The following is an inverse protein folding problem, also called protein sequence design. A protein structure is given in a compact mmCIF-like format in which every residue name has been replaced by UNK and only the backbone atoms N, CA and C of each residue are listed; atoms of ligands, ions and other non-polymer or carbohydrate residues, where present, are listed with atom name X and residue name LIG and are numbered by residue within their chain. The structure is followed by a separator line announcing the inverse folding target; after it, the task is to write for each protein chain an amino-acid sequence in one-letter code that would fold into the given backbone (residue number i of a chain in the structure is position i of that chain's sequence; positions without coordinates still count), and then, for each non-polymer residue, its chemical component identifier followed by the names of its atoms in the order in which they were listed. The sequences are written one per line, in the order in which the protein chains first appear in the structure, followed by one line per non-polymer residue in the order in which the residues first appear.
data_IF_953340911657
#
_entry.id   IF_953340911657
#
_cell.length_a   1.000
_cell.length_b   1.000
_cell.length_c   1.000
_cell.angle_alpha   90.00
_cell.angle_beta   90.00
_cell.angle_gamma   90.00
#
_symmetry.space_group_name_H-M   'P 1'
#
loop_
_entity.id
_entity.type
_entity.pdbx_description
1 polymer ?
#
# COMPACT_ATOMS: atom_id res chain seq x y z
N UNK A 1 31.30 3.27 13.94
CA UNK A 1 30.12 3.28 13.00
C UNK A 1 29.52 2.03 12.74
N UNK A 2 28.00 2.14 13.69
CA UNK A 2 27.45 0.85 13.35
C UNK A 2 27.29 0.27 11.85
N UNK A 3 27.53 -0.71 11.43
CA UNK A 3 27.35 -1.58 10.28
C UNK A 3 25.87 -1.62 9.89
N UNK A 4 25.46 -1.13 9.00
CA UNK A 4 24.02 -1.61 8.40
C UNK A 4 23.24 -2.64 8.58
N UNK A 5 22.14 -2.95 9.19
CA UNK A 5 21.94 -4.44 9.10
C UNK A 5 20.87 -5.01 8.18
N UNK A 6 21.61 -5.35 6.86
CA UNK A 6 20.81 -5.73 5.63
C UNK A 6 19.59 -7.02 5.89
N UNK A 7 19.87 -7.83 6.99
CA UNK A 7 18.89 -8.87 7.08
C UNK A 7 17.49 -8.02 8.00
N UNK A 8 17.32 -7.08 8.22
CA UNK A 8 16.36 -6.46 9.03
C UNK A 8 15.68 -5.85 8.35
N UNK A 9 16.43 -5.17 6.99
CA UNK A 9 15.56 -4.80 5.94
C UNK A 9 15.14 -5.95 4.86
N UNK A 10 15.65 -6.75 4.63
CA UNK A 10 15.30 -7.62 4.00
C UNK A 10 14.43 -8.59 4.69
N UNK A 11 13.87 -8.69 5.75
CA UNK A 11 13.00 -9.55 6.35
C UNK A 11 11.54 -8.47 6.05
N UNK A 12 11.39 -7.18 6.12
CA UNK A 12 10.79 -6.04 6.06
C UNK A 12 10.25 -5.79 4.67
N UNK A 13 10.98 -6.38 3.82
CA UNK A 13 10.95 -6.06 2.39
C UNK A 13 10.34 -7.59 2.05
N UNK A 14 10.59 -8.69 2.23
CA UNK A 14 9.97 -9.84 2.32
C UNK A 14 8.00 -9.52 2.73
N UNK A 15 8.12 -8.92 4.15
CA UNK A 15 6.74 -9.10 4.55
C UNK A 15 6.00 -7.84 3.93
N UNK A 16 6.77 -6.53 3.04
CA UNK A 16 5.67 -6.06 2.30
C UNK A 16 5.13 -6.73 0.92
N UNK A 17 6.24 -7.71 0.44
CA UNK A 17 5.87 -8.40 -0.88
C UNK A 17 4.73 -9.10 -0.59
N UNK A 18 4.47 -10.15 0.53
CA UNK A 18 3.73 -10.75 0.83
C UNK A 18 2.46 -9.90 1.34
N UNK A 19 2.47 -9.03 1.45
CA UNK A 19 0.97 -7.85 2.12
C UNK A 19 0.84 -7.82 0.47
N UNK A 20 1.51 -7.47 -0.31
CA UNK A 20 0.99 -6.87 -1.75
C UNK A 20 0.82 -8.56 -2.52
N UNK A 21 1.06 -9.09 -2.71
CA UNK A 21 0.94 -10.55 -2.87
C UNK A 21 -0.58 -10.70 -2.55
N UNK A 22 -1.01 -10.70 -1.03
CA UNK A 22 -2.44 -10.87 -0.42
C UNK A 22 -3.48 -10.01 -1.46
N UNK A 23 -3.16 -8.65 -1.57
CA UNK A 23 -4.04 -8.25 -2.36
C UNK A 23 -4.37 -8.39 -3.85
N UNK A 24 -3.27 -8.94 -4.62
CA UNK A 24 -3.19 -9.34 -5.81
C UNK A 24 -3.80 -10.67 -5.85
N UNK A 25 -4.09 -11.53 -4.43
CA UNK A 25 -5.00 -12.64 -4.66
C UNK A 25 -6.41 -12.32 -4.84
N UNK A 26 -6.32 -10.95 -3.70
CA UNK A 26 -7.76 -10.62 -3.54
C UNK A 26 -8.41 -10.58 -4.94
N UNK A 27 -7.27 -9.47 -5.79
CA UNK A 27 -7.60 -8.92 -7.24
C UNK A 27 -8.30 -10.23 -7.85
N UNK A 28 -7.04 -11.65 -7.99
CA UNK A 28 -7.99 -12.91 -8.47
C UNK A 28 -8.90 -13.38 -7.98
N UNK A 29 -9.49 -13.35 -6.89
CA UNK A 29 -10.96 -13.60 -6.46
C UNK A 29 -12.10 -12.54 -6.97
N UNK A 30 -11.44 -11.38 -7.23
CA UNK A 30 -12.60 -10.47 -8.33
C UNK A 30 -12.21 -11.25 -9.49
N UNK A 31 -11.53 -11.44 -9.98
CA UNK A 31 -11.32 -11.57 -11.64
C UNK A 31 -12.61 -13.19 -11.92
N UNK A 32 -11.94 -13.91 -11.15
CA UNK A 32 -12.75 -14.97 -10.67
C UNK A 32 -14.29 -14.62 -10.80
N UNK A 33 -15.02 -13.95 -9.71
CA UNK A 33 -15.94 -13.50 -9.99
C UNK A 33 -16.92 -12.62 -10.62
N UNK A 34 -16.46 -12.39 -11.42
CA UNK A 34 -16.75 -11.35 -12.56
C UNK A 34 -16.17 -12.18 -14.00
N UNK A 35 -15.61 -13.19 -13.98
CA UNK A 35 -15.13 -13.74 -14.96
C UNK A 35 -14.42 -12.89 -16.10
N UNK A 36 -13.33 -12.00 -15.68
CA UNK A 36 -12.69 -10.95 -16.40
C UNK A 36 -12.13 -11.18 -17.61
N UNK A 37 -11.43 -12.64 -17.54
CA UNK A 37 -10.63 -13.13 -18.26
C UNK A 37 -9.41 -13.11 -18.15
N UNK A 38 -8.61 -12.38 -16.81
CA UNK A 38 -7.35 -12.01 -16.61
C UNK A 38 -7.16 -12.98 -15.04
N UNK A 39 -7.77 -13.80 -14.76
CA UNK A 39 -7.82 -14.66 -13.31
C UNK A 39 -6.18 -15.36 -13.19
N UNK A 40 -5.76 -16.06 -14.23
CA UNK A 40 -4.20 -16.96 -14.15
C UNK A 40 -3.78 -16.08 -14.23
N UNK A 41 -3.16 -14.91 -14.91
CA UNK A 41 -2.33 -13.48 -14.83
C UNK A 41 -2.35 -13.11 -13.56
N UNK A 42 -3.50 -12.78 -13.02
CA UNK A 42 -3.13 -12.03 -11.36
C UNK A 42 -2.76 -13.09 -10.40
N UNK A 43 -3.34 -14.00 -10.37
CA UNK A 43 -2.68 -15.38 -9.79
C UNK A 43 -0.89 -15.83 -10.65
N UNK A 44 -0.64 -15.56 -11.29
CA UNK A 44 0.95 -15.60 -11.58
C UNK A 44 1.75 -14.18 -11.07
N UNK A 45 1.15 -13.64 -11.38
CA UNK A 45 1.81 -12.10 -10.61
C UNK A 45 2.15 -12.21 -9.45
N UNK A 46 0.79 -12.90 -8.45
CA UNK A 46 0.51 -12.77 -7.12
C UNK A 46 1.16 -13.81 -6.52
N UNK A 47 1.43 -15.18 -7.10
CA UNK A 47 2.58 -15.85 -6.90
C UNK A 47 4.01 -15.52 -6.74
N UNK A 48 4.26 -15.07 -8.02
CA UNK A 48 5.56 -14.72 -8.15
C UNK A 48 6.21 -14.05 -6.94
N UNK A 49 5.35 -12.80 -6.31
CA UNK A 49 5.60 -12.14 -5.55
C UNK A 49 5.59 -12.47 -4.34
N UNK A 50 4.36 -13.44 -4.24
CA UNK A 50 4.88 -14.28 -2.97
C UNK A 50 5.69 -15.44 -3.04
N UNK A 51 6.20 -15.76 -3.29
CA UNK A 51 7.39 -17.18 -3.43
C UNK A 51 8.36 -15.88 -3.70
N UNK A 52 8.84 -14.33 -4.01
CA UNK A 52 10.02 -13.63 -3.72
C UNK A 52 10.17 -12.95 -2.17
N UNK A 53 8.50 -12.97 -1.89
CA UNK A 53 8.25 -12.31 -0.28
C UNK A 53 8.62 -12.99 0.74
N UNK A 54 8.21 -14.61 0.42
CA UNK A 54 8.54 -15.75 1.67
C UNK A 54 9.91 -15.92 1.21
N UNK A 55 10.78 -16.09 0.41
CA UNK A 55 12.41 -16.18 0.49
C UNK A 55 12.92 -15.18 1.51
N UNK A 56 12.43 -13.84 1.12
CA UNK A 56 13.20 -13.04 1.95
C UNK A 56 12.96 -13.01 3.16
N UNK A 57 11.27 -13.10 3.48
CA UNK A 57 11.14 -13.60 5.02
C UNK A 57 11.78 -14.44 5.84
N UNK A 58 11.76 -15.62 5.03
CA UNK A 58 12.11 -16.50 5.90
C UNK A 58 13.79 -17.25 6.06
N UNK A 59 14.46 -16.18 5.47
CA UNK A 59 16.15 -16.26 4.70
C UNK A 59 16.34 -15.34 6.38
N UNK A 60 15.51 -14.18 6.64
CA UNK A 60 16.11 -13.60 7.44
C UNK A 60 15.45 -13.44 9.42
N UNK A 61 14.61 -14.73 9.62
CA UNK A 61 13.80 -14.78 10.43
C UNK A 61 14.62 -14.67 11.95
N UNK A 62 16.01 -14.80 12.25
CA UNK A 62 16.50 -14.21 13.09
C UNK A 62 17.68 -13.11 13.58
N UNK A 63 16.72 -11.95 13.61
CA UNK A 63 17.60 -11.04 13.83
C UNK A 63 16.87 -9.68 14.96
N UNK A 64 18.20 -9.46 16.06
CA UNK A 64 17.97 -8.05 16.66
C UNK A 64 17.24 -6.93 16.08
N UNK A 65 15.82 -6.98 16.67
CA UNK A 65 14.73 -6.18 16.41
C UNK A 65 14.96 -4.35 16.49
N UNK A 66 16.41 -4.19 16.56
CA UNK A 66 16.71 -3.27 16.73
C UNK A 66 17.26 -1.99 15.37
N UNK A 67 15.58 -1.88 14.86
CA UNK A 67 15.58 -1.05 13.67
C UNK A 67 16.48 0.40 14.27
N UNK A 68 17.44 0.58 13.15
CA UNK A 68 18.50 2.24 13.39
C UNK A 68 17.99 2.70 12.72
N UNK A 69 17.67 4.36 12.52
CA UNK A 69 17.32 5.52 11.69
C UNK A 69 17.73 5.19 10.42
N UNK A 70 18.94 5.19 9.70
CA UNK A 70 19.55 5.04 8.86
C UNK A 70 19.11 3.43 8.38
N UNK A 71 18.59 2.66 8.53
CA UNK A 71 17.83 1.43 8.11
C UNK A 71 16.44 1.42 7.92
N UNK A 72 15.39 2.11 8.52
CA UNK A 72 14.28 3.00 8.33
C UNK A 72 14.58 3.83 7.12
N UNK A 73 15.36 4.71 6.84
CA UNK A 73 15.52 5.60 5.35
C UNK A 73 15.72 4.64 4.51
N UNK A 74 16.68 3.43 4.51
CA UNK A 74 16.77 2.21 3.31
C UNK A 74 15.23 1.62 3.00
N UNK A 75 14.67 1.26 4.17
CA UNK A 75 13.49 0.61 4.50
C UNK A 75 12.45 1.31 3.79
N UNK A 76 12.40 2.77 3.73
CA UNK A 76 11.14 3.62 3.66
C UNK A 76 11.24 3.71 2.05
N UNK A 77 12.69 4.48 1.37
CA UNK A 77 12.69 4.72 0.11
C UNK A 77 12.70 3.53 -0.99
N UNK A 78 13.28 2.15 -0.20
CA UNK A 78 13.87 1.06 -1.40
C UNK A 78 12.49 0.39 -1.41
N UNK A 79 11.45 0.12 -0.38
CA UNK A 79 10.35 -0.22 0.07
C UNK A 79 9.42 0.15 -0.96
N UNK A 80 9.34 1.48 -1.31
CA UNK A 80 8.24 2.00 -2.22
C UNK A 80 8.82 1.45 -3.97
N UNK A 81 9.74 2.02 -4.12
CA UNK A 81 10.36 1.21 -5.36
C UNK A 81 10.20 -0.33 -5.80
N UNK A 82 9.98 -1.06 -4.45
CA UNK A 82 9.89 -2.62 -4.49
C UNK A 82 8.82 -2.67 -4.49
N UNK A 83 7.56 -1.76 -3.80
CA UNK A 83 6.48 -1.90 -4.33
C UNK A 83 5.47 -1.73 -5.85
N UNK A 84 6.64 -0.20 -5.80
CA UNK A 84 6.10 -0.36 -7.33
C UNK A 84 6.11 -1.37 -8.45
N UNK A 85 7.75 -1.80 -8.62
CA UNK A 85 8.02 -3.00 -9.37
C UNK A 85 7.37 -4.41 -9.22
N UNK A 86 7.06 -4.65 -7.80
CA UNK A 86 6.23 -5.90 -7.74
C UNK A 86 4.42 -5.46 -8.25
N UNK A 87 4.19 -4.74 -8.02
CA UNK A 87 2.96 -3.91 -8.28
C UNK A 87 2.39 -3.41 -9.80
N UNK A 88 3.12 -3.26 -10.42
CA UNK A 88 3.26 -3.11 -12.14
C UNK A 88 2.66 -5.18 -12.95
N UNK A 89 3.24 -5.64 -11.93
CA UNK A 89 3.34 -7.19 -12.58
C UNK A 89 1.77 -7.42 -13.12
N UNK A 90 0.63 -7.60 -12.58
CA UNK A 90 -0.12 -7.59 -12.78
C UNK A 90 -0.79 -6.95 -13.88
N UNK A 91 -0.13 -5.26 -14.18
CA UNK A 91 -0.53 -5.07 -15.38
C UNK A 91 0.16 -4.97 -16.34
N UNK A 92 1.37 -5.83 -16.62
CA UNK A 92 2.17 -6.64 -17.74
C UNK A 92 1.77 -7.95 -18.15
N UNK A 93 1.35 -8.68 -16.81
CA UNK A 93 0.80 -10.02 -17.14
C UNK A 93 -0.49 -10.16 -17.98
N UNK A 94 -1.71 -9.35 -17.41
CA UNK A 94 -2.49 -8.88 -18.17
C UNK A 94 -2.88 -8.56 -19.44
N UNK A 95 -1.40 -7.95 -20.10
CA UNK A 95 -1.49 -7.21 -20.49
C UNK A 95 -2.48 -5.95 -21.12
N UNK A 96 -2.77 -5.17 -19.31
CA UNK A 96 -3.26 -4.28 -19.73
C UNK A 96 -2.72 -2.80 -19.93
N UNK A 97 -1.22 -2.81 -19.78
CA UNK A 97 -0.53 -1.81 -20.04
C UNK A 97 1.01 -2.67 -20.08
N UNK A 98 1.45 -3.03 -21.09
CA UNK A 98 2.31 -4.15 -21.98
C UNK A 98 3.21 -3.34 -21.63
N UNK A 99 3.67 -1.56 -21.79
CA UNK A 99 5.21 -1.01 -21.54
C UNK A 99 5.09 -0.89 -20.38
N UNK A 100 6.58 -1.40 -20.27
CA UNK A 100 7.40 -1.40 -18.71
C UNK A 100 7.23 0.07 -17.93
N UNK A 101 7.36 0.97 -18.71
CA UNK A 101 7.55 2.58 -18.55
C UNK A 101 6.27 2.86 -17.86
N UNK A 102 5.23 2.59 -18.69
CA UNK A 102 3.87 2.99 -18.77
C UNK A 102 2.87 2.07 -16.99
N UNK A 103 3.29 0.84 -16.90
CA UNK A 103 3.10 -0.06 -16.21
C UNK A 103 3.27 0.64 -14.44
N UNK A 104 5.12 0.48 -14.87
CA UNK A 104 5.62 1.82 -13.66
C UNK A 104 5.23 2.98 -13.40
N UNK A 105 4.75 3.34 -14.54
CA UNK A 105 3.99 4.98 -14.16
C UNK A 105 2.72 4.80 -13.41
N UNK A 106 1.94 4.17 -14.24
CA UNK A 106 0.33 4.22 -13.25
C UNK A 106 0.80 3.32 -11.92
N UNK A 107 1.34 2.17 -11.37
CA UNK A 107 1.66 1.51 -10.30
C UNK A 107 2.10 2.62 -9.95
N UNK A 108 3.15 3.74 -9.64
CA UNK A 108 4.43 4.97 -9.18
C UNK A 108 2.82 5.89 -8.96
N UNK A 109 2.30 6.36 -9.73
CA UNK A 109 0.88 7.16 -9.29
C UNK A 109 0.05 6.37 -8.26
N UNK A 110 -0.47 5.14 -8.54
CA UNK A 110 -1.11 4.48 -7.50
C UNK A 110 -1.30 4.23 -6.27
N UNK A 111 0.37 3.66 -6.12
CA UNK A 111 0.83 3.72 -4.61
C UNK A 111 1.22 4.89 -3.67
N UNK A 112 1.53 6.29 -4.76
CA UNK A 112 1.55 7.47 -4.01
C UNK A 112 0.51 8.18 -3.93
N UNK A 113 -0.32 7.68 -4.06
CA UNK A 113 -1.92 8.37 -4.33
C UNK A 113 -2.15 9.69 -5.13
N UNK A 114 -1.21 9.52 -6.14
CA UNK A 114 -1.17 10.52 -7.01
C UNK A 114 -2.54 10.91 -8.13
N UNK A 115 -2.61 9.54 -8.19
CA UNK A 115 -4.18 9.49 -9.16
C UNK A 115 -3.99 10.01 -10.80
N UNK A 116 -2.48 10.13 -11.37
CA UNK A 116 -2.62 10.56 -12.85
C UNK A 116 -2.58 9.29 -13.58
N UNK A 117 -2.59 8.98 -14.14
CA UNK A 117 -3.05 7.99 -15.22
C UNK A 117 -2.42 8.21 -16.61
N UNK A 118 -2.29 6.69 -17.29
CA UNK A 118 -1.58 6.87 -18.30
C UNK A 118 -2.45 5.82 -19.66
N UNK A 119 -3.37 5.38 -18.98
CA UNK A 119 -4.61 4.59 -19.69
C UNK A 119 -5.72 6.02 -20.09
N UNK A 120 -6.40 5.70 -21.30
CA UNK A 120 -7.16 6.30 -21.48
C UNK A 120 -8.46 5.63 -21.89
N UNK A 121 -8.44 4.70 -21.96
CA UNK A 121 -10.18 4.10 -21.61
C UNK A 121 -9.87 3.18 -20.75
N UNK A 122 -10.45 3.73 -19.51
CA UNK A 122 -10.48 3.15 -18.31
C UNK A 122 -11.54 1.74 -18.29
N UNK A 123 -12.92 2.62 -18.92
CA UNK A 123 -14.19 1.99 -18.47
C UNK A 123 -14.03 0.38 -19.50
N UNK A 124 -12.64 0.55 -20.59
CA UNK A 124 -12.98 -0.84 -20.65
C UNK A 124 -11.41 -2.04 -20.52
N UNK A 125 -11.31 -1.37 -18.84
CA UNK A 125 -10.35 -2.09 -18.62
C UNK A 125 -11.09 -3.77 -17.81
N UNK A 126 -10.17 -4.68 -17.50
CA UNK A 126 -11.12 -5.59 -16.60
C UNK A 126 -11.13 -5.01 -15.19
N UNK A 127 -12.39 -5.90 -14.74
CA UNK A 127 -12.76 -5.70 -12.85
C UNK A 127 -11.79 -5.61 -12.14
N UNK A 128 -10.97 -6.70 -12.61
CA UNK A 128 -9.63 -7.00 -11.67
C UNK A 128 -8.41 -6.00 -11.80
N UNK A 129 -8.71 -5.21 -12.57
CA UNK A 129 -7.43 -4.78 -12.85
C UNK A 129 -8.23 -3.10 -12.73
N UNK A 130 -9.26 -2.81 -12.52
CA UNK A 130 -10.11 -1.76 -12.00
C UNK A 130 -10.23 -2.05 -10.41
N UNK A 131 -9.83 -3.00 -10.24
CA UNK A 131 -9.93 -2.83 -8.62
C UNK A 131 -8.36 -3.35 -8.04
N UNK A 132 -7.17 -3.61 -8.84
CA UNK A 132 -5.98 -3.17 -8.12
C UNK A 132 -5.76 -2.03 -8.27
N UNK A 133 -6.14 -1.14 -9.33
CA UNK A 133 -5.91 0.05 -9.19
C UNK A 133 -6.18 1.14 -8.23
N UNK A 134 -7.62 0.48 -7.73
CA UNK A 134 -7.66 1.22 -6.40
C UNK A 134 -7.16 1.31 -5.26
N UNK A 135 -6.90 -0.26 -5.24
CA UNK A 135 -6.67 -1.12 -3.87
C UNK A 135 -4.71 -0.39 -3.85
N UNK A 136 -3.88 0.00 -5.42
CA UNK A 136 -3.01 0.40 -5.13
C UNK A 136 -3.08 2.11 -3.77
N UNK A 137 -3.79 2.81 -4.75
CA UNK A 137 -4.40 4.00 -3.82
C UNK A 137 -4.84 3.78 -2.41
N UNK A 138 -5.33 2.60 -2.07
CA UNK A 138 -5.43 2.34 -0.79
C UNK A 138 -4.92 1.69 0.02
N UNK A 139 -3.46 0.84 -0.31
CA UNK A 139 -2.15 0.54 0.18
C UNK A 139 -1.63 1.82 0.35
N UNK A 140 -1.64 2.53 -1.02
CA UNK A 140 -0.47 3.78 -0.65
C UNK A 140 -0.70 4.99 0.41
N UNK A 141 -2.12 5.08 0.77
CA UNK A 141 -2.71 6.22 1.61
C UNK A 141 -2.60 5.55 2.89
N UNK A 142 -2.78 4.02 3.11
CA UNK A 142 -2.09 3.94 4.78
C UNK A 142 -0.94 3.94 4.42
N UNK A 143 -0.37 3.31 3.55
CA UNK A 143 1.28 3.55 3.95
C UNK A 143 1.75 5.14 4.09
N UNK A 144 1.47 6.06 3.56
CA UNK A 144 1.93 7.60 3.94
C UNK A 144 1.62 7.99 5.30
N UNK A 145 0.26 7.16 5.83
CA UNK A 145 -0.12 8.11 7.24
C UNK A 145 0.68 6.81 8.11
N UNK A 146 0.91 6.12 7.61
CA UNK A 146 1.61 5.16 8.81
C UNK A 146 2.82 5.80 8.77
N UNK A 147 3.67 6.06 7.68
CA UNK A 147 4.98 6.80 7.32
C UNK A 147 5.27 8.10 8.19
N UNK A 148 4.00 9.67 8.09
CA UNK A 148 3.77 10.22 8.53
C UNK A 148 4.03 10.18 10.33
N UNK A 149 3.31 8.94 10.70
CA UNK A 149 3.24 8.84 12.07
C UNK A 149 4.56 8.91 12.86
N UNK A 150 5.56 8.01 11.72
CA UNK A 150 6.71 7.13 12.07
C UNK A 150 7.55 8.17 12.35
N UNK A 151 7.58 8.64 10.86
CA UNK A 151 9.17 9.40 10.68
C UNK A 151 8.68 10.98 11.13
N UNK A 152 7.29 11.65 11.38
CA UNK A 152 7.06 13.38 11.43
C UNK A 152 8.08 13.71 13.00
N UNK A 153 7.82 13.01 14.41
CA UNK A 153 8.23 12.95 15.56
C UNK A 153 9.30 12.86 14.88
N UNK A 154 10.67 12.23 14.10
CA UNK A 154 12.06 12.08 14.26
C UNK A 154 12.61 13.25 13.90
N UNK A 155 11.73 13.88 12.48
CA UNK A 155 12.14 15.25 12.11
C UNK A 155 11.76 16.33 12.90
N UNK A 156 10.92 16.71 13.85
CA UNK A 156 10.76 17.53 14.55
C UNK A 156 9.31 18.63 14.12
N UNK A 157 8.93 18.20 13.16
CA UNK A 157 8.29 18.84 12.26
C UNK A 157 6.71 18.01 12.94
N UNK A 158 5.83 18.60 13.61
CA UNK A 158 4.55 18.25 13.75
C UNK A 158 4.19 18.78 15.35
N UNK A 159 4.57 19.23 16.34
CA UNK A 159 4.51 19.48 17.34
C UNK A 159 4.78 19.01 18.55
N UNK A 160 5.69 18.19 18.67
CA UNK A 160 6.37 17.70 19.66
C UNK A 160 7.08 18.26 20.91
N UNK A 161 7.00 19.72 20.28
CA UNK A 161 6.55 20.64 21.52
C UNK A 161 6.03 20.90 22.21
N UNK A 162 4.67 20.48 21.95
CA UNK A 162 2.93 20.84 22.57
C UNK A 162 3.56 19.29 23.47
N UNK A 163 3.51 17.97 22.70
CA UNK A 163 3.34 16.58 23.37
C UNK A 163 4.67 16.76 24.13
N UNK A 164 5.56 17.21 24.50
CA UNK A 164 6.38 17.12 25.38
C UNK A 164 6.21 18.19 26.41
N UNK A 165 5.23 19.10 26.18
CA UNK A 165 4.60 20.20 27.27
C UNK A 165 3.29 19.41 28.00
N UNK A 166 2.75 18.33 27.92
CA UNK A 166 1.86 18.00 28.53
C UNK A 166 1.65 16.90 29.22
N UNK A 167 3.27 16.31 29.47
CA UNK A 167 3.28 15.31 30.43
C UNK A 167 4.85 15.94 31.24
N UNK A 168 3.62 15.72 32.17
CA UNK A 168 5.13 16.08 33.61
C UNK A 168 5.59 14.44 33.98
N UNK A 169 6.99 14.42 33.72
CA UNK A 169 7.63 13.26 34.39
C UNK A 169 8.82 13.02 33.33
N UNK A 170 9.54 12.76 33.99
CA UNK A 170 11.08 12.02 33.21
C UNK A 170 10.24 11.18 31.88
N UNK A 171 10.92 11.57 30.66
CA UNK A 171 10.71 11.35 29.42
C UNK A 171 11.43 9.89 28.78
N UNK A 172 11.35 8.56 29.76
CA UNK A 172 11.44 7.23 29.06
C UNK A 172 11.24 6.70 28.35
N UNK A 173 12.13 6.84 27.65
CA UNK A 173 11.65 5.99 26.09
C UNK A 173 10.79 4.57 25.76
N UNK A 174 9.11 5.56 25.48
CA UNK A 174 8.16 4.69 24.99
C UNK A 174 7.81 5.50 23.85
N UNK A 175 8.12 5.73 23.17
CA UNK A 175 7.93 5.92 22.12
C UNK A 175 7.23 5.00 20.99
N UNK A 176 8.28 3.85 21.37
CA UNK A 176 8.03 2.78 20.06
C UNK A 176 6.37 1.89 20.20
N UNK A 177 6.05 1.76 21.39
CA UNK A 177 4.58 1.18 22.06
C UNK A 177 3.44 2.23 21.55
N UNK A 178 3.70 3.33 21.64
CA UNK A 178 2.53 4.13 20.87
C UNK A 178 2.32 4.27 19.84
N UNK A 179 3.56 4.15 19.00
CA UNK A 179 3.28 4.56 17.18
C UNK A 179 2.30 3.49 16.67
N UNK A 180 3.00 1.84 16.64
CA UNK A 180 1.96 1.03 16.81
C UNK A 180 0.52 0.95 17.27
N UNK A 181 -0.21 1.45 18.80
CA UNK A 181 -1.19 1.54 18.85
C UNK A 181 -2.04 2.70 18.49
N UNK A 182 -1.34 3.52 17.49
CA UNK A 182 -1.56 4.74 17.23
C UNK A 182 -2.29 4.82 15.80
N UNK A 183 -1.11 3.42 14.96
CA UNK A 183 -1.07 3.15 13.53
C UNK A 183 -2.49 2.42 13.68
N UNK A 184 -2.77 1.09 14.52
CA UNK A 184 -4.11 0.26 14.97
C UNK A 184 -5.20 1.07 14.98
N UNK A 185 -5.05 2.23 15.77
CA UNK A 185 -6.42 2.85 15.48
C UNK A 185 -6.71 3.77 14.37
N UNK A 186 -5.68 4.23 13.87
CA UNK A 186 -5.95 5.11 12.18
C UNK A 186 -5.90 4.14 11.13
N UNK A 187 -5.51 3.15 10.79
CA UNK A 187 -5.85 1.64 10.43
C UNK A 187 -7.83 1.57 10.72
N UNK A 188 -8.09 1.34 11.69
CA UNK A 188 -9.91 1.20 11.98
C UNK A 188 -10.39 2.15 11.67
N UNK A 189 -9.78 3.72 11.60
CA UNK A 189 -10.63 4.51 10.91
C UNK A 189 -10.40 4.30 9.29
N UNK A 190 -9.14 4.17 8.93
CA UNK A 190 -9.32 4.34 7.64
C UNK A 190 -10.60 3.17 7.11
N UNK A 191 -10.68 2.34 7.72
CA UNK A 191 -11.64 0.86 6.75
C UNK A 191 -12.79 1.42 7.03
N UNK A 192 -12.95 1.88 8.35
CA UNK A 192 -14.10 2.49 8.63
C UNK A 192 -15.28 3.55 7.81
N UNK A 193 -13.91 4.42 7.52
CA UNK A 193 -14.13 5.50 6.45
C UNK A 193 -14.30 4.83 4.96
N UNK A 194 -13.99 3.90 4.85
CA UNK A 194 -13.73 3.25 3.56
C UNK A 194 -15.03 2.96 3.14
N UNK A 195 -15.56 1.99 4.32
CA UNK A 195 -16.68 1.49 4.19
C UNK A 195 -18.31 2.39 4.59
N UNK A 196 -17.89 3.19 5.09
CA UNK A 196 -18.59 4.38 5.10
C UNK A 196 -19.49 5.04 3.97
N UNK A 197 -18.23 5.18 3.20
CA UNK A 197 -18.51 5.93 2.07
C UNK A 197 -18.85 4.95 1.05
N UNK A 198 -18.11 3.96 1.38
CA UNK A 198 -18.83 2.89 -0.19
C UNK A 198 -20.32 2.54 0.54
N UNK A 199 -20.96 2.47 1.33
CA UNK A 199 -22.13 2.58 1.69
C UNK A 199 -22.90 3.94 1.06
N UNK A 200 -22.23 5.07 1.32
CA UNK A 200 -23.32 5.95 1.18
C UNK A 200 -23.13 6.38 -0.15
N UNK A 201 -21.92 5.81 -1.54
CA UNK A 201 -22.21 5.95 -2.89
C UNK A 201 -22.89 4.90 -3.07
N UNK A 202 -23.34 4.12 -3.08
CA UNK A 202 -23.91 2.89 -2.80
C UNK A 202 -25.42 3.45 -2.75
N UNK A 203 -25.90 4.20 -1.88
CA UNK A 203 -27.32 4.46 -1.67
C UNK A 203 -27.07 5.61 -2.51
N UNK A 204 -26.29 6.49 -2.91
CA UNK A 204 -26.58 7.82 -3.67
C UNK A 204 -26.42 6.87 -5.09
N UNK A 205 -27.07 5.63 -5.27
CA UNK A 205 -27.00 5.08 -6.95
C UNK A 205 -25.70 4.61 -7.40
N UNK A 206 -24.88 4.79 -6.81
CA UNK A 206 -23.90 4.08 -7.69
C UNK A 206 -23.62 2.37 -7.33
N UNK A 207 -22.73 1.58 -8.26
CA UNK A 207 -23.29 0.26 -8.32
C UNK A 207 -21.88 -0.23 -7.06
N UNK A 208 -22.05 -1.37 -6.37
CA UNK A 208 -21.56 -1.82 -5.50
C UNK A 208 -19.81 -2.02 -5.47
N UNK A 209 -19.48 -2.36 -6.84
CA UNK A 209 -18.10 -2.03 -7.57
C UNK A 209 -17.54 -1.17 -7.92
N UNK A 210 -18.56 -0.45 -8.67
CA UNK A 210 -17.79 1.39 -8.43
C UNK A 210 -17.54 2.39 -7.33
N UNK A 211 -18.75 1.87 -6.09
CA UNK A 211 -18.73 2.68 -4.88
C UNK A 211 -17.15 2.22 -4.01
N UNK A 212 -16.77 1.22 -4.06
CA UNK A 212 -15.97 0.75 -3.24
C UNK A 212 -14.56 1.02 -3.58
N UNK A 213 -14.49 0.90 -5.52
CA UNK A 213 -13.40 1.26 -5.88
C UNK A 213 -12.83 2.95 -5.86
N UNK A 214 -14.11 3.42 -5.62
CA UNK A 214 -14.30 5.18 -5.72
C UNK A 214 -13.79 5.51 -3.94
N UNK A 215 -14.42 4.68 -2.97
CA UNK A 215 -14.25 5.12 -1.99
C UNK A 215 -12.57 4.49 -1.74
N UNK A 216 -11.92 3.07 -1.77
CA UNK A 216 -10.79 3.44 -1.95
C UNK A 216 -9.71 4.53 -2.37
N UNK A 217 -10.01 4.94 -3.29
CA UNK A 217 -9.33 6.35 -3.84
C UNK A 217 -9.84 6.98 -3.30
N UNK A 218 -10.90 7.44 -2.84
CA UNK A 218 -11.18 9.34 -1.94
C UNK A 218 -10.77 8.86 -0.72
N UNK A 219 -10.10 7.88 0.01
CA UNK A 219 -10.25 7.90 1.46
C UNK A 219 -8.55 8.33 1.57
N UNK A 220 -7.91 7.47 0.29
CA UNK A 220 -6.54 7.78 -0.07
C UNK A 220 -5.89 8.78 -0.44
N UNK A 221 -6.67 9.98 -0.55
CA UNK A 221 -6.72 11.11 -1.38
C UNK A 221 -5.93 11.31 -2.68
N UNK A 222 -6.33 10.39 -3.64
CA UNK A 222 -5.69 9.76 -4.90
C UNK A 222 -6.16 10.12 -5.77
N UNK A 223 -7.48 9.89 -6.58
CA UNK A 223 -8.29 10.74 -7.41
C UNK A 223 -8.45 9.41 -8.50
N UNK A 224 -8.08 7.97 -8.48
CA UNK A 224 -8.56 7.03 -9.21
C UNK A 224 -9.85 6.76 -9.42
N UNK A 225 -10.41 6.67 -10.80
CA UNK A 225 -12.14 6.07 -10.88
C UNK A 225 -11.79 4.84 -11.70
N UNK A 226 -12.95 4.12 -11.70
CA UNK A 226 -13.49 3.03 -12.52
C UNK A 226 -14.03 3.85 -14.09
N UNK A 227 -14.35 5.31 -13.79
CA UNK A 227 -15.19 5.73 -15.20
C UNK A 227 -13.81 6.54 -16.05
N UNK A 228 -13.81 6.85 -16.81
CA UNK A 228 -13.47 7.97 -17.59
C UNK A 228 -13.65 9.67 -17.40
N UNK A 229 -12.92 9.93 -16.34
CA UNK A 229 -13.19 11.39 -15.64
C UNK A 229 -12.19 12.46 -15.84
#
# INVERSE_FOLDING_TARGET
MSRINYKIIINLFGLLLLFNSGFMFLSTLVSLYFSDGVTLEFFKAGMIVFLIGSIFFFSTKNNDQQIQKKEVFLIVTLGWLLMICSGMLPFIFTDSIPQISYAFFETSSGYTATGASVIEDIENLPESILFWRSTTHWIGGMGIIVLAIAILPLLGVGGMQLFSAETPGPSGNKLHPRITDTAKRLWYIYVGLTLAETLLLNIAGMGFFDAINNSMSTIATGGFSTKNV
#
